data_IF_867121205066
#
_entry.id   IF_867121205066
#
_cell.length_a   1.000
_cell.length_b   1.000
_cell.length_c   1.000
_cell.angle_alpha   90.00
_cell.angle_beta   90.00
_cell.angle_gamma   90.00
#
_symmetry.space_group_name_H-M   'P 1'
#
loop_
_entity.id
_entity.type
_entity.pdbx_description
1 polymer ?
#
# COMPACT_ATOMS: atom_id res chain seq x y z
N UNK A 1 -10.33 -71.71 -8.73
CA UNK A 1 -9.76 -70.89 -9.35
C UNK A 1 -9.80 -69.64 -8.57
N UNK A 2 -8.89 -69.06 -7.94
CA UNK A 2 -9.33 -67.73 -6.92
C UNK A 2 -9.05 -66.47 -7.20
N UNK A 3 -9.47 -65.68 -7.62
CA UNK A 3 -9.15 -64.44 -8.33
C UNK A 3 -9.80 -63.47 -7.24
N UNK A 4 -8.55 -63.22 -6.76
CA UNK A 4 -8.60 -62.02 -5.33
C UNK A 4 -8.44 -60.77 -6.69
N UNK A 5 -9.58 -59.91 -6.41
CA UNK A 5 -9.83 -58.92 -7.04
C UNK A 5 -8.42 -57.94 -6.73
N UNK A 6 -8.23 -56.91 -7.54
CA UNK A 6 -7.11 -56.23 -7.43
C UNK A 6 -7.63 -54.77 -6.69
N UNK A 7 -6.49 -54.32 -5.77
CA UNK A 7 -6.78 -53.13 -5.04
C UNK A 7 -7.51 -52.14 -5.44
N UNK A 8 -8.16 -51.85 -5.42
CA UNK A 8 -8.92 -49.97 -5.23
C UNK A 8 -8.05 -49.18 -4.95
N UNK A 9 -7.09 -48.31 -5.73
CA UNK A 9 -6.27 -47.71 -5.25
C UNK A 9 -7.46 -46.34 -5.31
N UNK A 10 -7.57 -46.12 -4.19
CA UNK A 10 -8.10 -44.70 -3.66
C UNK A 10 -7.36 -43.82 -4.34
N UNK A 11 -8.23 -43.07 -5.43
CA UNK A 11 -8.03 -41.60 -6.56
C UNK A 11 -8.08 -40.77 -5.14
N UNK A 12 -7.18 -40.13 -4.51
CA UNK A 12 -6.87 -38.70 -3.79
C UNK A 12 -7.31 -38.00 -4.36
N UNK A 13 -8.77 -37.47 -3.77
CA UNK A 13 -9.39 -36.54 -4.31
C UNK A 13 -8.41 -34.91 -4.24
N UNK A 14 -7.32 -34.86 -4.38
CA UNK A 14 -6.28 -33.89 -4.72
C UNK A 14 -7.10 -32.29 -4.82
N UNK A 15 -7.87 -32.00 -5.90
CA UNK A 15 -8.80 -30.97 -6.11
C UNK A 15 -9.88 -30.31 -5.21
N UNK A 16 -10.75 -31.86 -4.41
CA UNK A 16 -11.62 -31.67 -3.21
C UNK A 16 -10.75 -30.94 -2.18
N UNK A 17 -9.51 -31.44 -1.94
CA UNK A 17 -8.56 -30.72 -0.66
C UNK A 17 -8.03 -29.92 -0.57
N UNK A 18 -7.72 -29.28 -1.70
CA UNK A 18 -7.34 -27.88 -2.04
C UNK A 18 -8.54 -27.02 -2.22
N UNK A 19 -9.39 -27.29 -2.58
CA UNK A 19 -10.78 -26.13 -2.47
C UNK A 19 -10.91 -25.69 -1.25
N UNK A 20 -10.93 -26.77 -0.33
CA UNK A 20 -11.50 -26.42 1.25
C UNK A 20 -10.72 -26.22 1.93
N UNK A 21 -8.97 -26.36 1.43
CA UNK A 21 -8.11 -25.55 2.36
C UNK A 21 -7.93 -24.17 2.04
N UNK A 22 -8.22 -23.93 0.61
CA UNK A 22 -8.34 -22.19 0.01
C UNK A 22 -9.76 -21.79 0.71
N UNK A 23 -10.65 -22.53 1.02
CA UNK A 23 -11.91 -21.20 0.86
C UNK A 23 -12.08 -21.61 2.82
N UNK A 24 -11.48 -22.48 3.55
CA UNK A 24 -11.56 -22.78 5.07
C UNK A 24 -10.34 -21.87 5.44
N UNK A 25 -9.60 -22.20 5.28
CA UNK A 25 -7.86 -21.66 4.97
C UNK A 25 -7.56 -20.30 4.86
N UNK A 26 -6.98 -20.07 3.44
CA UNK A 26 -6.42 -18.94 2.84
C UNK A 26 -7.51 -17.84 2.75
N UNK A 27 -8.69 -17.95 2.35
CA UNK A 27 -9.66 -17.15 2.38
C UNK A 27 -10.25 -16.20 3.67
N UNK A 28 -10.01 -17.30 4.42
CA UNK A 28 -10.61 -16.50 5.96
C UNK A 28 -9.23 -15.42 6.40
N UNK A 29 -7.82 -16.01 6.34
CA UNK A 29 -6.60 -15.36 6.69
C UNK A 29 -6.11 -14.22 5.89
N UNK A 30 -6.48 -14.32 4.68
CA UNK A 30 -6.06 -13.36 3.68
C UNK A 30 -7.14 -11.64 4.27
N UNK A 31 -8.62 -12.45 4.55
CA UNK A 31 -9.38 -11.07 5.01
C UNK A 31 -9.51 -10.74 6.53
N UNK A 32 -8.56 -11.78 7.29
CA UNK A 32 -8.59 -11.14 8.58
C UNK A 32 -7.13 -10.32 8.24
N UNK A 33 -5.97 -10.79 7.10
CA UNK A 33 -4.49 -10.15 6.98
C UNK A 33 -4.81 -8.51 6.48
N UNK A 34 -5.82 -8.36 5.65
CA UNK A 34 -7.18 -7.16 5.01
C UNK A 34 -7.17 -6.13 5.66
N UNK A 35 -8.02 -7.20 6.86
CA UNK A 35 -9.20 -6.63 7.66
C UNK A 35 -7.53 -5.42 8.81
N UNK A 36 -6.84 -6.18 9.17
CA UNK A 36 -5.96 -5.71 10.46
C UNK A 36 -5.49 -4.62 9.57
N UNK A 37 -4.44 -4.74 7.81
CA UNK A 37 -3.95 -3.91 7.49
C UNK A 37 -5.26 -2.33 6.97
N UNK A 38 -6.40 -2.73 6.77
CA UNK A 38 -7.22 -1.34 6.47
C UNK A 38 -7.71 -0.74 7.99
N UNK A 39 -7.70 -1.50 9.31
CA UNK A 39 -7.72 -0.76 10.43
C UNK A 39 -6.88 -0.15 10.94
N UNK A 40 -5.47 -0.65 10.68
CA UNK A 40 -3.78 0.35 10.73
C UNK A 40 -3.65 1.54 9.51
N UNK A 41 -4.52 1.97 8.57
CA UNK A 41 -4.20 2.67 7.73
C UNK A 41 -4.49 4.10 8.22
N UNK A 42 -4.04 4.30 9.00
CA UNK A 42 -3.51 6.18 9.48
C UNK A 42 -2.78 6.87 8.66
N UNK A 43 -3.45 7.65 7.87
CA UNK A 43 -2.41 9.10 7.40
C UNK A 43 -1.83 9.24 7.96
N UNK A 44 -0.06 9.08 7.86
CA UNK A 44 0.62 9.49 8.92
C UNK A 44 0.69 10.89 8.39
N UNK A 45 1.05 11.80 9.41
CA UNK A 45 1.52 12.72 8.74
C UNK A 45 3.10 13.23 7.73
N UNK A 46 2.95 14.01 6.94
CA UNK A 46 4.45 14.19 6.83
C UNK A 46 5.44 14.45 7.06
N UNK A 47 6.80 13.85 7.67
CA UNK A 47 7.72 14.46 7.83
C UNK A 47 8.70 15.96 7.65
N UNK A 48 8.86 17.20 8.20
CA UNK A 48 9.65 18.17 8.08
C UNK A 48 10.04 17.92 7.30
N UNK A 49 10.10 18.82 5.39
CA UNK A 49 11.11 18.96 4.70
C UNK A 49 12.65 18.94 5.24
N UNK A 50 13.65 18.22 4.84
CA UNK A 50 15.40 18.77 4.94
C UNK A 50 15.86 18.24 3.52
N UNK A 51 16.22 19.51 2.63
CA UNK A 51 16.70 19.27 1.43
C UNK A 51 18.35 18.48 1.56
N UNK A 52 18.15 17.18 1.89
CA UNK A 52 19.13 16.18 1.85
C UNK A 52 19.64 15.91 0.64
N UNK A 53 20.99 16.15 0.29
CA UNK A 53 21.63 16.77 -1.05
C UNK A 53 21.52 14.92 -1.86
N UNK A 54 21.72 14.15 -1.61
CA UNK A 54 21.73 12.78 -1.53
C UNK A 54 20.07 12.16 -1.64
N UNK A 55 19.19 13.14 -1.68
CA UNK A 55 17.17 12.67 -1.85
C UNK A 55 16.79 13.47 -2.84
N UNK A 56 16.44 13.47 -3.49
CA UNK A 56 15.33 14.15 -4.77
C UNK A 56 16.34 14.80 -5.60
N UNK A 57 17.43 13.89 -6.20
CA UNK A 57 17.93 14.02 -7.25
C UNK A 57 17.59 14.48 -8.72
N UNK A 58 17.81 15.27 -8.87
CA UNK A 58 17.20 15.28 -10.46
C UNK A 58 18.78 15.93 -11.26
N UNK A 59 19.31 14.84 -12.17
CA UNK A 59 19.98 14.92 -13.37
C UNK A 59 19.59 15.53 -14.66
N UNK A 60 17.86 15.78 -15.02
CA UNK A 60 17.19 15.34 -16.07
C UNK A 60 16.33 15.52 -15.52
N UNK A 61 14.82 16.67 -15.91
CA UNK A 61 13.77 16.59 -16.06
C UNK A 61 13.19 15.02 -16.32
N UNK A 62 11.87 15.18 -16.09
CA UNK A 62 11.82 13.50 -16.26
C UNK A 62 10.90 13.74 -17.72
N UNK A 63 10.65 12.27 -18.26
CA UNK A 63 9.93 12.20 -19.89
C UNK A 63 8.47 12.70 -19.71
N UNK A 64 7.77 12.91 -18.98
CA UNK A 64 6.16 13.26 -18.64
C UNK A 64 6.13 14.47 -18.07
N UNK A 65 4.72 14.47 -18.27
CA UNK A 65 3.76 16.06 -17.33
C UNK A 65 5.14 17.18 -18.22
N UNK A 66 5.45 17.14 -19.36
CA UNK A 66 6.87 18.35 -19.97
C UNK A 66 7.75 18.64 -18.94
N UNK A 67 7.88 17.93 -18.10
CA UNK A 67 9.64 18.04 -17.84
C UNK A 67 9.42 18.44 -16.25
N UNK A 68 7.92 18.46 -15.51
CA UNK A 68 8.35 18.72 -14.19
C UNK A 68 9.01 18.11 -13.05
N UNK A 69 9.57 18.70 -12.20
CA UNK A 69 10.01 18.14 -11.01
C UNK A 69 9.01 16.80 -10.45
N UNK A 70 7.98 15.78 -10.90
CA UNK A 70 7.30 15.28 -9.89
C UNK A 70 7.59 14.20 -10.77
N UNK A 71 7.59 13.16 -9.48
CA UNK A 71 7.89 11.55 -10.30
C UNK A 71 6.18 11.02 -11.27
N UNK A 72 6.66 10.11 -11.44
CA UNK A 72 5.38 9.41 -12.33
C UNK A 72 4.02 8.72 -11.22
N UNK A 73 4.63 8.51 -9.96
CA UNK A 73 3.25 8.51 -8.88
C UNK A 73 3.60 9.28 -7.92
N UNK A 74 3.59 10.84 -7.76
CA UNK A 74 3.60 11.95 -7.12
C UNK A 74 2.42 12.01 -6.57
N UNK A 75 2.60 11.70 -5.25
CA UNK A 75 1.46 12.18 -4.17
C UNK A 75 1.74 13.66 -3.31
N UNK A 76 0.88 14.72 -3.86
CA UNK A 76 1.54 16.38 -3.88
C UNK A 76 1.15 16.37 -1.86
N UNK A 77 0.93 15.34 -1.30
CA UNK A 77 0.83 15.21 0.74
C UNK A 77 1.79 14.44 0.85
N UNK A 78 2.64 13.67 0.57
CA UNK A 78 3.85 13.20 1.11
C UNK A 78 5.17 13.05 0.46
N UNK A 79 5.36 13.49 -1.25
CA UNK A 79 6.31 13.47 -1.79
C UNK A 79 6.91 15.13 -1.92
N UNK A 80 7.84 15.38 -1.34
CA UNK A 80 8.38 16.46 -1.31
C UNK A 80 9.64 16.91 -2.93
N UNK A 81 9.06 17.79 -3.74
CA UNK A 81 9.75 18.34 -5.04
C UNK A 81 10.84 18.35 -4.23
N UNK A 82 12.18 19.03 -5.05
CA UNK A 82 13.56 19.39 -5.26
C UNK A 82 13.79 21.11 -3.84
N UNK A 83 12.55 21.51 -3.97
CA UNK A 83 12.32 22.45 -3.05
C UNK A 83 11.75 22.34 -2.22
N UNK A 84 10.58 21.37 -2.39
CA UNK A 84 10.05 21.55 -0.52
C UNK A 84 8.38 20.82 -1.10
N UNK A 85 7.62 20.63 -0.13
CA UNK A 85 6.31 20.50 -0.17
C UNK A 85 5.41 21.43 -1.05
N UNK A 86 4.59 20.86 -2.30
CA UNK A 86 3.60 21.49 -3.02
C UNK A 86 2.82 22.06 -1.85
N UNK A 87 2.22 21.90 -0.82
CA UNK A 87 1.00 22.66 -0.29
C UNK A 87 1.68 23.22 0.84
N UNK A 88 2.86 23.39 0.58
CA UNK A 88 3.12 24.38 1.90
C UNK A 88 3.53 25.93 1.36
N UNK A 89 3.41 26.35 -0.35
CA UNK A 89 3.35 26.74 -1.27
C UNK A 89 2.58 28.18 -1.12
N UNK A 90 0.87 27.01 -1.26
CA UNK A 90 -0.28 27.49 -1.24
C UNK A 90 -0.80 27.37 0.28
N UNK A 91 -1.12 28.98 0.47
CA UNK A 91 -1.87 28.99 1.88
C UNK A 91 -2.56 28.30 2.09
N UNK A 92 -4.05 28.56 1.38
CA UNK A 92 -5.07 27.94 1.67
C UNK A 92 -5.03 26.28 2.07
N UNK A 93 -3.92 26.16 1.25
CA UNK A 93 -4.04 24.25 1.38
C UNK A 93 -3.38 23.63 2.30
N UNK A 94 -2.19 24.61 2.97
CA UNK A 94 -1.39 25.17 4.15
C UNK A 94 -2.30 25.07 5.66
N UNK A 95 -3.33 25.69 5.44
CA UNK A 95 -3.80 25.95 6.31
C UNK A 95 -4.65 24.51 6.75
N UNK A 96 -5.28 24.29 5.56
CA UNK A 96 -6.04 22.58 5.84
C UNK A 96 -5.55 21.78 6.46
N UNK A 97 -4.48 22.05 5.21
CA UNK A 97 -3.14 20.63 6.19
C UNK A 97 -2.71 20.76 7.85
N UNK A 98 -2.72 21.72 7.92
CA UNK A 98 -2.30 22.05 9.47
C UNK A 98 -3.95 21.54 10.38
N UNK A 99 -4.34 22.38 9.86
CA UNK A 99 -6.33 22.11 10.72
C UNK A 99 -6.28 20.96 10.90
N UNK A 100 -6.01 20.10 9.78
CA UNK A 100 -6.54 18.22 9.38
C UNK A 100 -5.63 17.80 10.77
N UNK A 101 -4.30 18.48 10.72
CA UNK A 101 -3.42 18.08 11.48
C UNK A 101 -3.47 17.94 13.15
N UNK A 102 -3.80 19.27 13.21
CA UNK A 102 -3.97 19.34 15.04
C UNK A 102 -5.23 18.98 15.22
N UNK A 103 -6.53 18.63 14.29
CA UNK A 103 -7.61 17.98 14.50
C UNK A 103 -7.45 16.43 15.13
N UNK A 104 -6.29 15.44 14.00
CA UNK A 104 -6.38 14.52 13.86
C UNK A 104 -5.37 13.98 15.68
N UNK A 105 -4.77 15.40 16.26
CA UNK A 105 -3.79 15.04 17.00
C UNK A 105 -4.95 14.92 18.26
N UNK A 106 -5.94 16.00 18.37
CA UNK A 106 -6.94 16.48 19.45
C UNK A 106 -8.26 15.30 19.67
N UNK A 107 -8.27 14.48 18.69
CA UNK A 107 -9.19 13.55 18.62
C UNK A 107 -8.67 12.05 18.87
N UNK A 108 -7.34 11.82 19.50
CA UNK A 108 -6.46 10.78 19.38
C UNK A 108 -6.56 10.40 21.36
#
# INVERSE_FOLDING_TARGET
MNLKCGKHVATHNVAGKWRMISLLGVVPFVATASFFIISSLEEREPPPFYPYPHMRIRHKQFPWRGGTDESLFHNPRVNATTTGYSWEEDPERKANYTFKNVHKRCCK
#
